data_IF_501529630168
#
_entry.id   IF_501529630168
#
_cell.length_a   1.000
_cell.length_b   1.000
_cell.length_c   1.000
_cell.angle_alpha   90.00
_cell.angle_beta   90.00
_cell.angle_gamma   90.00
#
_symmetry.space_group_name_H-M   'P 1'
#
loop_
_entity.id
_entity.type
_entity.pdbx_description
1 polymer ?
#
# COMPACT_ATOMS: atom_id res chain seq x y z
N UNK A 1 22.40 -0.39 8.50
CA UNK A 1 20.57 0.03 7.81
C UNK A 1 21.17 -0.64 6.69
N UNK A 2 20.29 -1.40 6.11
CA UNK A 2 20.02 -2.06 4.57
C UNK A 2 19.31 -0.59 3.80
N UNK A 3 20.04 0.24 2.57
CA UNK A 3 19.11 1.24 1.96
C UNK A 3 18.05 0.44 1.45
N UNK A 4 17.06 1.48 1.97
CA UNK A 4 15.34 1.36 1.38
C UNK A 4 15.20 1.43 0.38
N UNK A 5 14.80 0.83 -0.59
CA UNK A 5 14.32 0.68 -1.90
C UNK A 5 13.03 1.26 -2.31
N UNK A 6 12.74 2.35 -3.30
CA UNK A 6 11.08 2.40 -3.76
C UNK A 6 10.45 1.73 -4.00
N UNK A 7 11.08 0.29 -4.26
CA UNK A 7 10.31 -1.12 -4.40
C UNK A 7 8.83 -1.10 -3.47
N UNK A 8 9.52 -0.87 -1.93
CA UNK A 8 8.35 -1.09 -0.92
C UNK A 8 7.83 0.00 -1.11
N UNK A 9 8.23 1.23 -1.19
CA UNK A 9 7.41 2.70 -0.66
C UNK A 9 6.18 2.71 -0.80
N UNK A 10 5.39 3.09 -0.20
CA UNK A 10 3.86 3.42 0.04
C UNK A 10 3.17 4.32 -0.96
N UNK A 11 4.55 5.02 -1.34
CA UNK A 11 4.19 6.24 -2.30
C UNK A 11 4.42 5.29 -4.08
N UNK A 12 5.32 4.27 -3.98
CA UNK A 12 5.30 3.59 -5.51
C UNK A 12 4.46 2.48 -5.23
N UNK A 13 2.90 2.89 -5.79
CA UNK A 13 1.86 2.06 -5.68
C UNK A 13 1.55 0.94 -6.57
N UNK A 14 2.59 0.73 -7.77
CA UNK A 14 2.49 0.08 -8.51
C UNK A 14 3.31 -1.48 -8.41
N UNK A 15 3.81 -1.88 -7.27
CA UNK A 15 4.38 -2.70 -6.85
C UNK A 15 4.37 -3.48 -5.16
N UNK A 16 4.64 -4.19 -5.07
CA UNK A 16 4.73 -4.43 -3.91
C UNK A 16 5.78 -5.95 -3.70
N UNK A 17 6.97 -5.99 -3.13
CA UNK A 17 7.95 -7.19 -3.08
C UNK A 17 8.18 -7.51 -4.77
N UNK A 18 7.75 -8.62 -5.15
CA UNK A 18 7.84 -9.36 -6.28
C UNK A 18 6.45 -9.38 -7.34
N UNK A 19 5.72 -8.33 -6.80
CA UNK A 19 4.09 -8.28 -7.80
C UNK A 19 4.24 -6.88 -7.70
N UNK A 20 3.82 -6.33 -9.48
CA UNK A 20 3.49 -5.42 -9.78
C UNK A 20 4.27 -5.18 -11.26
N UNK A 21 3.75 -3.81 -11.55
CA UNK A 21 4.48 -3.26 -12.88
C UNK A 21 6.39 -3.64 -13.04
N UNK A 22 6.95 -4.04 -14.17
CA UNK A 22 8.37 -4.14 -14.32
C UNK A 22 8.58 -2.41 -13.77
N UNK A 23 8.56 -1.42 -14.43
CA UNK A 23 8.77 0.10 -13.52
C UNK A 23 7.93 0.48 -12.44
N UNK A 24 8.31 0.83 -12.24
CA UNK A 24 7.76 1.86 -10.75
C UNK A 24 7.19 3.28 -10.39
N UNK A 25 6.31 3.96 -9.86
CA UNK A 25 5.91 5.18 -10.04
C UNK A 25 5.96 5.83 -8.60
N UNK A 26 6.48 6.27 -8.40
CA UNK A 26 6.61 7.66 -7.09
C UNK A 26 5.35 9.14 -7.64
N UNK A 27 4.11 8.48 -6.80
CA UNK A 27 3.11 9.59 -6.95
C UNK A 27 3.18 10.50 -5.83
N UNK A 28 4.35 10.86 -5.29
CA UNK A 28 5.12 12.14 -4.47
C UNK A 28 6.04 12.94 -5.95
N UNK A 29 6.67 12.27 -6.70
CA UNK A 29 8.09 13.04 -7.46
C UNK A 29 7.23 13.02 -8.67
N UNK A 30 6.04 12.31 -8.46
CA UNK A 30 5.25 12.64 -10.19
C UNK A 30 6.60 11.93 -11.20
N UNK A 31 7.09 10.75 -10.79
CA UNK A 31 8.40 9.98 -11.84
C UNK A 31 8.01 8.71 -11.60
N UNK A 32 8.61 7.82 -12.44
CA UNK A 32 8.63 6.98 -13.43
C UNK A 32 10.18 6.21 -12.82
N UNK A 33 9.54 5.25 -11.84
CA UNK A 33 10.87 4.72 -11.45
C UNK A 33 11.51 3.53 -12.51
N UNK A 34 12.36 3.93 -13.56
CA UNK A 34 12.88 2.68 -13.96
C UNK A 34 13.28 1.60 -13.68
N UNK A 35 14.19 1.81 -12.64
CA UNK A 35 14.84 0.68 -11.95
C UNK A 35 14.30 1.36 -10.54
N UNK A 36 13.10 0.41 -9.87
CA UNK A 36 12.67 0.76 -8.33
C UNK A 36 13.82 0.43 -7.21
N UNK A 37 14.53 -0.88 -7.32
CA UNK A 37 15.38 -1.68 -6.36
C UNK A 37 16.54 -0.85 -6.46
N UNK A 38 16.68 0.28 -7.65
CA UNK A 38 18.00 1.02 -6.89
C UNK A 38 18.11 2.50 -6.65
N UNK A 39 16.47 2.69 -6.42
CA UNK A 39 16.40 4.34 -6.59
C UNK A 39 15.46 4.40 -4.70
N UNK A 40 15.34 5.47 -4.55
CA UNK A 40 15.08 5.96 -2.93
C UNK A 40 14.60 7.38 -2.98
N UNK A 41 13.86 8.03 -1.66
CA UNK A 41 13.77 9.26 -1.79
C UNK A 41 13.91 9.56 -0.04
N UNK A 42 13.61 10.65 0.25
CA UNK A 42 13.38 11.41 1.66
C UNK A 42 11.92 11.20 2.15
N UNK A 43 11.54 11.03 0.92
CA UNK A 43 9.87 10.76 1.45
C UNK A 43 9.60 9.04 1.67
N UNK A 44 10.21 8.27 1.57
CA UNK A 44 10.35 7.01 1.34
C UNK A 44 9.68 6.35 2.82
N UNK A 45 8.25 5.56 2.55
CA UNK A 45 7.48 5.36 3.69
C UNK A 45 7.54 3.66 3.26
N UNK A 46 8.15 2.79 4.06
CA UNK A 46 7.69 1.49 4.00
C UNK A 46 6.28 0.50 4.16
N UNK A 47 5.97 -0.15 3.01
CA UNK A 47 4.72 -0.34 3.06
C UNK A 47 4.39 -1.61 3.53
N UNK A 48 5.64 -2.44 3.60
CA UNK A 48 5.50 -3.61 4.02
C UNK A 48 5.84 -3.87 5.56
N UNK A 49 6.23 -2.57 6.27
CA UNK A 49 6.18 -2.50 7.77
C UNK A 49 4.92 -2.08 8.88
N UNK A 50 5.01 -2.36 9.83
CA UNK A 50 3.89 -1.58 11.01
C UNK A 50 3.91 0.12 10.90
N UNK A 51 2.96 0.86 11.21
CA UNK A 51 2.61 1.95 11.42
C UNK A 51 3.82 2.41 11.83
N UNK A 52 4.12 2.08 13.31
CA UNK A 52 5.35 2.40 14.12
C UNK A 52 6.70 2.51 13.86
N UNK A 53 6.82 0.97 13.49
CA UNK A 53 8.39 0.69 12.61
C UNK A 53 8.50 1.38 11.45
N UNK A 54 7.69 1.78 10.25
CA UNK A 54 7.55 2.30 9.00
C UNK A 54 7.71 4.32 9.41
N UNK A 55 7.23 4.11 10.58
CA UNK A 55 7.77 6.13 10.90
C UNK A 55 9.27 6.16 11.38
N UNK A 56 9.67 5.08 12.30
CA UNK A 56 10.44 4.99 12.99
C UNK A 56 12.22 4.92 11.35
N UNK A 57 11.66 4.18 10.87
CA UNK A 57 12.56 3.79 9.38
C UNK A 57 12.77 5.11 8.42
N UNK A 58 11.46 6.01 8.26
CA UNK A 58 10.85 6.85 7.55
C UNK A 58 12.09 7.98 8.34
N UNK A 59 12.16 8.30 9.49
CA UNK A 59 12.91 9.03 10.09
C UNK A 59 14.13 9.51 10.19
N UNK A 60 15.09 8.03 10.70
CA UNK A 60 16.28 8.12 9.89
C UNK A 60 16.43 7.93 8.61
N UNK A 61 15.43 7.74 7.24
CA UNK A 61 16.05 7.86 6.22
C UNK A 61 15.73 9.11 5.59
N UNK A 62 15.21 9.91 6.06
CA UNK A 62 14.98 11.34 5.43
C UNK A 62 16.42 11.94 5.71
N UNK A 63 16.96 11.69 7.20
CA UNK A 63 18.13 12.09 7.48
C UNK A 63 19.27 11.95 6.56
N UNK A 64 19.45 11.28 5.79
CA UNK A 64 20.02 10.39 4.80
C UNK A 64 19.74 11.18 3.25
N UNK A 65 18.46 11.18 3.05
CA UNK A 65 18.36 11.72 1.52
C UNK A 65 16.99 13.13 1.84
N UNK A 66 17.19 14.08 0.83
CA UNK A 66 15.86 15.33 0.66
C UNK A 66 14.53 14.54 0.57
N UNK A 67 13.70 14.90 0.71
CA UNK A 67 12.49 15.45 0.33
C UNK A 67 12.04 15.43 -0.78
N UNK A 68 12.66 16.41 -2.12
CA UNK A 68 12.57 17.14 -2.85
C UNK A 68 12.59 16.33 -4.34
N UNK A 69 13.77 15.29 -4.27
CA UNK A 69 14.45 14.30 -5.11
C UNK A 69 13.90 13.17 -5.30
N UNK A 70 14.24 12.07 -5.87
CA UNK A 70 14.73 10.80 -6.58
C UNK A 70 15.90 10.73 -6.36
N UNK A 71 16.68 9.77 -5.92
CA UNK A 71 18.23 9.35 -5.83
C UNK A 71 18.62 7.92 -6.18
N UNK A 72 19.98 7.63 -6.21
CA UNK A 72 20.25 6.56 -6.57
C UNK A 72 20.64 5.86 -5.16
N UNK A 73 20.33 4.97 -4.71
CA UNK A 73 20.73 3.72 -3.33
C UNK A 73 22.28 3.89 -3.82
N UNK A 74 23.10 3.58 -4.35
CA UNK A 74 24.41 3.27 -4.62
C UNK A 74 25.28 4.57 -4.25
N UNK A 75 24.97 5.78 -4.94
CA UNK A 75 25.61 6.92 -5.00
C UNK A 75 24.88 7.59 -4.27
N UNK A 76 23.83 7.99 -3.53
CA UNK A 76 23.09 8.64 -3.04
C UNK A 76 23.09 10.10 -4.23
N UNK A 77 23.15 9.87 -5.17
CA UNK A 77 23.32 11.28 -6.04
C UNK A 77 21.63 11.25 -6.80
N UNK A 78 21.08 12.81 -6.88
CA UNK A 78 20.02 13.17 -7.47
C UNK A 78 20.30 13.25 -8.50
N UNK A 79 21.30 12.11 -9.25
CA UNK A 79 21.40 12.32 -10.80
C UNK A 79 20.22 11.29 -11.48
N UNK A 80 20.07 11.29 -12.59
CA UNK A 80 18.89 10.73 -13.57
C UNK A 80 19.70 10.32 -14.49
N UNK A 81 20.76 9.03 -13.86
CA UNK A 81 21.60 8.16 -14.73
C UNK A 81 20.44 7.12 -15.82
N UNK A 82 19.26 7.54 -15.68
CA UNK A 82 18.63 6.26 -16.49
C UNK A 82 17.66 5.71 -15.72
N UNK A 83 17.64 5.74 -14.16
CA UNK A 83 17.15 5.15 -12.87
C UNK A 83 15.53 5.60 -12.35
N UNK A 84 15.29 6.93 -12.99
CA UNK A 84 14.32 7.56 -12.85
C UNK A 84 13.72 8.35 -14.17
N UNK A 85 12.24 8.68 -14.47
CA UNK A 85 12.17 9.99 -15.25
C UNK A 85 10.80 10.87 -15.03
N UNK A 86 10.37 11.97 -15.56
CA UNK A 86 9.97 13.13 -15.26
C UNK A 86 9.00 13.16 -16.78
N UNK A 87 9.16 12.87 -17.70
CA UNK A 87 9.48 13.08 -19.05
C UNK A 87 7.91 12.44 -19.34
N UNK A 88 7.00 13.66 -20.02
CA UNK A 88 5.79 12.73 -20.47
C UNK A 88 5.91 11.53 -21.48
N UNK A 89 7.07 11.47 -22.10
CA UNK A 89 6.47 10.23 -22.77
C UNK A 89 7.28 9.28 -22.40
N UNK A 90 7.74 8.86 -20.98
CA UNK A 90 8.25 8.08 -20.31
C UNK A 90 6.90 7.35 -19.52
N UNK A 91 5.46 8.33 -19.08
CA UNK A 91 4.69 8.25 -18.35
C UNK A 91 3.20 7.59 -19.10
N UNK A 92 3.89 8.17 -21.01
CA UNK A 92 3.07 7.52 -21.81
C UNK A 92 2.58 6.13 -21.84
N UNK A 93 3.06 4.98 -21.37
CA UNK A 93 3.16 3.70 -21.31
C UNK A 93 2.12 3.51 -19.74
N UNK A 94 2.55 4.12 -18.92
CA UNK A 94 1.76 3.69 -17.97
C UNK A 94 -0.14 4.70 -17.79
N UNK A 95 -0.17 5.12 -18.98
CA UNK A 95 -0.97 5.81 -18.83
C UNK A 95 -2.62 5.09 -19.74
N UNK A 96 -1.61 4.33 -20.46
CA UNK A 96 -2.04 3.16 -21.71
C UNK A 96 -2.61 2.03 -20.09
N UNK A 97 -2.17 1.54 -19.24
CA UNK A 97 -2.09 0.70 -18.48
C UNK A 97 -3.52 1.12 -17.34
N UNK A 98 -4.71 0.44 -16.97
CA UNK A 98 -6.06 1.28 -15.94
C UNK A 98 -5.30 1.39 -15.04
N UNK A 99 -4.55 0.48 -14.20
CA UNK A 99 -4.26 0.57 -12.87
C UNK A 99 -3.09 1.94 -13.04
N UNK A 100 -2.26 2.01 -13.39
CA UNK A 100 -0.88 2.53 -14.14
C UNK A 100 -1.39 4.13 -14.11
N UNK A 101 -2.74 4.33 -15.39
CA UNK A 101 -3.11 5.58 -15.24
C UNK A 101 -4.23 6.51 -13.48
N UNK A 102 -4.86 4.92 -13.02
CA UNK A 102 -5.24 5.41 -11.60
C UNK A 102 -4.44 5.98 -10.53
N UNK A 103 -3.27 5.24 -10.53
CA UNK A 103 -2.18 5.19 -9.58
C UNK A 103 -1.88 7.14 -10.00
N UNK A 104 -1.08 6.98 -11.70
CA UNK A 104 -0.66 7.99 -11.98
C UNK A 104 -1.02 9.31 -11.81
N UNK A 105 -2.71 9.64 -11.72
CA UNK A 105 -3.49 10.88 -11.43
C UNK A 105 -3.67 10.64 -10.15
N UNK A 106 -3.37 9.92 -8.91
CA UNK A 106 -3.97 9.98 -7.47
C UNK A 106 -3.59 11.67 -7.11
N UNK A 107 -5.11 12.14 -6.96
CA UNK A 107 -4.81 13.71 -6.20
C UNK A 107 -4.73 14.54 -7.27
N UNK A 108 -5.17 13.97 -8.90
CA UNK A 108 -5.48 14.73 -9.92
C UNK A 108 -6.98 15.54 -10.06
N UNK A 109 -7.88 14.30 -9.31
CA UNK A 109 -9.21 14.63 -9.29
C UNK A 109 -9.80 15.38 -8.02
N UNK A 110 -11.11 15.88 -7.98
CA UNK A 110 -11.61 16.67 -7.07
C UNK A 110 -11.24 16.62 -5.76
N UNK A 111 -11.17 14.83 -5.65
CA UNK A 111 -10.50 14.47 -4.03
C UNK A 111 -9.67 13.37 -3.96
N UNK A 112 -8.94 13.30 -3.04
CA UNK A 112 -7.82 11.81 -3.15
C UNK A 112 -8.54 10.60 -3.28
N UNK A 113 -9.74 11.00 -2.72
CA UNK A 113 -10.88 9.62 -2.20
C UNK A 113 -11.37 9.28 -3.11
N UNK A 114 -12.18 10.26 -4.70
CA UNK A 114 -12.48 9.59 -5.39
C UNK A 114 -11.17 9.16 -6.83
N UNK A 115 -9.66 9.46 -6.28
CA UNK A 115 -8.16 8.71 -7.27
C UNK A 115 -8.65 6.80 -6.63
N UNK A 116 -8.70 7.40 -5.22
CA UNK A 116 -8.60 6.00 -4.57
C UNK A 116 -10.00 4.51 -4.98
N UNK A 117 -11.40 5.83 -4.95
CA UNK A 117 -12.17 4.53 -5.78
C UNK A 117 -12.04 4.14 -7.09
N UNK A 118 -11.37 4.84 -8.05
CA UNK A 118 -10.91 4.50 -9.00
C UNK A 118 -10.19 2.87 -8.82
N UNK A 119 -9.04 2.42 -8.08
CA UNK A 119 -8.63 1.51 -7.45
C UNK A 119 -9.55 0.69 -6.97
N UNK A 120 -10.38 0.85 -5.95
CA UNK A 120 -11.58 0.29 -5.28
C UNK A 120 -12.37 -0.76 -6.41
N UNK A 121 -12.95 -0.12 -7.51
CA UNK A 121 -13.79 -1.23 -8.46
C UNK A 121 -12.49 -1.80 -9.71
N UNK A 122 -11.66 -1.93 -9.57
CA UNK A 122 -10.58 -2.66 -10.44
C UNK A 122 -10.45 -3.94 -9.67
N UNK A 123 -10.15 -4.56 -10.73
CA UNK A 123 -9.88 -6.25 -9.97
C UNK A 123 -8.07 -6.44 -10.45
N UNK A 124 -8.14 -7.42 -9.62
CA UNK A 124 -6.61 -8.03 -9.84
C UNK A 124 -5.43 -6.87 -8.89
N UNK A 125 -4.84 -7.99 -8.28
CA UNK A 125 -3.47 -7.81 -7.24
C UNK A 125 -2.78 -6.15 -7.46
N UNK A 126 -2.69 -5.66 -9.02
CA UNK A 126 -2.14 -4.29 -8.89
C UNK A 126 -3.33 -3.35 -8.39
N UNK A 127 -4.38 -3.71 -8.56
CA UNK A 127 -5.29 -2.32 -7.86
C UNK A 127 -5.18 -2.20 -6.86
N UNK A 128 -5.26 -3.74 -5.81
CA UNK A 128 -5.02 -3.77 -4.53
C UNK A 128 -4.14 -3.29 -3.66
N UNK A 129 -2.83 -3.76 -4.61
CA UNK A 129 -1.48 -3.04 -4.16
C UNK A 129 -1.77 -1.48 -4.01
N UNK A 130 -2.01 -1.20 -5.22
CA UNK A 130 -2.52 0.90 -5.58
C UNK A 130 -3.58 1.00 -4.13
N UNK A 131 -4.82 0.49 -4.27
CA UNK A 131 -5.25 1.19 -3.06
C UNK A 131 -4.80 1.07 -1.58
N UNK A 132 -4.43 0.14 -1.02
CA UNK A 132 -3.74 -0.14 -0.24
C UNK A 132 -2.87 0.80 0.22
N UNK A 133 -1.70 0.48 -0.25
CA UNK A 133 -0.48 1.45 -0.62
C UNK A 133 -0.51 2.97 -0.47
N UNK A 134 -1.68 3.41 -1.21
CA UNK A 134 -2.12 5.17 -1.60
C UNK A 134 -2.82 5.23 0.04
N UNK A 135 -3.43 4.22 -0.02
CA UNK A 135 -4.50 4.56 0.76
C UNK A 135 -3.85 4.57 2.49
N UNK A 136 -2.71 3.99 2.81
CA UNK A 136 -2.40 4.44 4.34
C UNK A 136 -0.97 5.42 3.69
N UNK A 137 -1.09 5.99 2.72
CA UNK A 137 0.02 7.02 2.54
C UNK A 137 -1.69 8.81 2.89
N UNK A 138 -2.68 8.11 2.22
CA UNK A 138 -3.45 9.31 2.65
C UNK A 138 -4.36 9.49 4.27
N UNK A 139 -4.24 7.77 4.61
CA UNK A 139 -4.79 7.92 6.37
C UNK A 139 -3.63 8.93 7.05
N UNK A 140 -2.77 8.63 6.54
CA UNK A 140 -1.32 8.93 8.03
C UNK A 140 -1.11 10.49 7.27
N UNK A 141 -1.30 10.92 6.58
CA UNK A 141 -1.39 12.33 5.78
C UNK A 141 -2.28 13.30 6.57
N UNK A 142 -3.54 12.76 6.38
CA UNK A 142 -4.75 13.12 6.98
C UNK A 142 -5.19 13.35 8.49
N UNK A 143 -4.34 12.28 9.40
CA UNK A 143 -3.97 12.91 10.76
C UNK A 143 -2.57 13.44 11.20
N UNK A 144 -1.44 13.42 10.64
CA UNK A 144 -0.57 14.25 10.61
C UNK A 144 -1.03 15.63 10.37
N UNK A 145 -2.08 15.95 9.81
CA UNK A 145 -2.60 17.53 9.42
C UNK A 145 -3.58 17.83 10.12
N UNK A 146 -3.30 16.98 11.33
CA UNK A 146 -4.67 17.24 12.32
C UNK A 146 -6.00 16.16 12.16
N UNK A 147 -6.03 15.94 10.94
CA UNK A 147 -7.79 15.41 10.67
C UNK A 147 -7.72 14.11 11.72
N UNK A 148 -8.48 12.57 11.50
CA UNK A 148 -8.93 11.74 12.37
C UNK A 148 -8.81 10.62 11.24
N UNK A 149 -9.33 9.35 11.65
CA UNK A 149 -8.64 8.01 10.94
C UNK A 149 -10.35 8.00 9.81
N UNK A 150 -10.97 8.70 9.95
CA UNK A 150 -12.33 8.31 9.36
C UNK A 150 -12.50 9.14 8.28
N UNK A 151 -11.07 9.99 7.77
CA UNK A 151 -10.82 10.78 6.34
C UNK A 151 -10.16 9.07 5.40
N UNK A 152 -9.85 8.39 6.41
CA UNK A 152 -9.95 6.80 5.38
C UNK A 152 -11.29 6.25 5.24
N UNK A 153 -12.56 6.65 5.62
CA UNK A 153 -13.43 5.14 6.49
C UNK A 153 -13.99 4.43 4.79
N UNK A 154 -13.91 5.19 3.52
CA UNK A 154 -14.22 4.53 2.74
C UNK A 154 -12.99 3.61 2.41
N UNK A 155 -11.58 3.90 2.38
CA UNK A 155 -10.62 2.96 2.08
C UNK A 155 -10.79 1.77 3.00
N UNK A 156 -10.91 1.78 4.57
CA UNK A 156 -10.88 0.97 5.55
C UNK A 156 -11.90 0.23 5.20
N UNK A 157 -13.12 0.69 4.68
CA UNK A 157 -14.59 -0.43 4.55
C UNK A 157 -14.36 -0.87 3.12
N UNK A 158 -13.88 -0.53 2.07
CA UNK A 158 -13.62 -1.21 0.89
C UNK A 158 -12.68 -2.53 0.40
N UNK A 159 -11.05 -2.27 1.62
CA UNK A 159 -10.21 -3.52 1.95
C UNK A 159 -10.91 -4.34 2.97
N UNK A 160 -11.44 -3.74 4.09
CA UNK A 160 -11.96 -4.77 5.05
C UNK A 160 -13.30 -5.78 4.85
N UNK A 161 -13.84 -5.18 3.55
CA UNK A 161 -15.04 -5.90 2.82
C UNK A 161 -14.47 -6.98 1.87
N UNK A 162 -13.57 -7.06 1.56
CA UNK A 162 -12.30 -7.64 0.51
C UNK A 162 -11.38 -8.57 1.01
N UNK A 163 -11.38 -8.26 2.78
CA UNK A 163 -9.83 -8.84 3.36
C UNK A 163 -9.89 -10.66 2.94
N UNK A 164 -10.71 -11.35 3.14
CA UNK A 164 -11.15 -12.60 2.93
C UNK A 164 -10.68 -13.16 1.56
N UNK A 165 -11.37 -12.51 0.25
CA UNK A 165 -10.93 -12.85 -0.91
C UNK A 165 -9.87 -12.76 -1.30
N UNK A 166 -9.27 -14.12 -1.83
CA UNK A 166 -7.69 -14.61 -2.63
C UNK A 166 -7.27 -13.32 -3.56
N UNK A 167 -6.29 -13.04 -3.39
CA UNK A 167 -5.74 -12.17 -4.11
C UNK A 167 -5.53 -12.50 -5.50
N UNK A 168 -6.13 -12.40 -6.78
CA UNK A 168 -6.00 -12.64 -8.26
C UNK A 168 -4.66 -12.09 -8.43
N UNK A 169 -4.09 -13.17 -8.87
CA UNK A 169 -2.54 -12.92 -9.27
C UNK A 169 -2.28 -13.47 -10.83
N UNK A 170 -2.03 -12.67 -11.86
CA UNK A 170 -1.81 -13.61 -13.07
C UNK A 170 -0.23 -13.37 -13.55
N UNK A 171 0.19 -14.29 -14.09
CA UNK A 171 1.80 -14.72 -14.28
C UNK A 171 2.54 -13.37 -14.56
N UNK A 172 1.95 -12.22 -15.57
CA UNK A 172 2.35 -10.71 -15.92
C UNK A 172 2.81 -9.97 -14.50
N UNK A 173 1.98 -10.21 -13.59
CA UNK A 173 1.92 -9.45 -12.16
C UNK A 173 3.06 -10.02 -11.44
N UNK A 174 4.03 -10.61 -11.78
CA UNK A 174 5.48 -11.19 -10.78
C UNK A 174 6.41 -10.49 -11.67
N UNK A 175 6.93 -9.63 -10.97
CA UNK A 175 8.52 -8.75 -11.29
C UNK A 175 9.60 -9.49 -11.57
N UNK A 176 9.20 -10.65 -10.84
CA UNK A 176 10.96 -11.65 -10.96
C UNK A 176 11.09 -12.82 -10.72
N UNK A 177 11.62 -13.45 -11.58
CA UNK A 177 11.32 -14.88 -11.56
C UNK A 177 12.54 -15.63 -10.59
N UNK A 178 11.88 -15.69 -9.47
CA UNK A 178 12.99 -16.66 -8.52
C UNK A 178 13.50 -18.01 -8.67
N UNK A 179 14.63 -18.29 -8.00
CA UNK A 179 14.74 -19.66 -7.88
C UNK A 179 13.71 -20.53 -7.14
N UNK A 180 12.79 -20.33 -7.40
CA UNK A 180 11.42 -21.27 -6.41
C UNK A 180 10.22 -21.62 -7.85
N UNK A 181 9.74 -22.91 -6.97
CA UNK A 181 8.72 -23.34 -7.99
C UNK A 181 7.84 -22.10 -7.94
N UNK A 182 6.92 -22.26 -9.72
CA UNK A 182 6.26 -21.10 -9.78
C UNK A 182 4.88 -21.11 -8.60
N UNK A 183 4.07 -22.18 -8.22
CA UNK A 183 3.82 -22.10 -7.22
C UNK A 183 3.79 -21.31 -5.66
N UNK A 184 5.24 -21.64 -5.37
CA UNK A 184 5.36 -20.94 -4.35
C UNK A 184 5.23 -19.65 -4.31
N UNK A 185 5.99 -18.99 -5.83
CA UNK A 185 6.63 -17.54 -5.70
C UNK A 185 4.86 -17.26 -5.53
N UNK A 186 3.93 -17.71 -6.33
CA UNK A 186 2.32 -17.24 -6.40
C UNK A 186 2.18 -17.13 -4.93
N UNK A 187 2.32 -18.24 -3.84
CA UNK A 187 1.97 -18.13 -2.76
C UNK A 187 2.23 -17.20 -1.95
N UNK A 188 3.28 -16.83 -2.02
CA UNK A 188 4.60 -15.82 -1.78
C UNK A 188 3.35 -14.07 -1.88
N UNK A 189 3.18 -13.99 -3.36
CA UNK A 189 2.65 -12.89 -3.72
C UNK A 189 1.67 -12.44 -2.94
N UNK A 190 0.41 -13.76 -3.22
CA UNK A 190 -0.81 -13.60 -2.77
C UNK A 190 -0.96 -13.04 -0.50
N UNK A 191 0.32 -14.19 -0.21
CA UNK A 191 0.99 -13.89 1.15
C UNK A 191 1.07 -12.16 1.52
N UNK A 192 1.81 -11.69 0.74
CA UNK A 192 2.34 -10.49 0.96
C UNK A 192 1.25 -9.26 0.68
N UNK A 193 0.24 -9.51 -0.27
CA UNK A 193 -1.02 -8.92 -0.76
C UNK A 193 -2.09 -8.80 0.59
N UNK A 194 -2.06 -9.63 0.92
CA UNK A 194 -3.18 -10.33 2.22
C UNK A 194 -2.52 -9.28 3.55
N UNK A 195 -1.63 -9.47 3.70
CA UNK A 195 -0.77 -8.65 4.78
C UNK A 195 -0.55 -7.54 4.74
N UNK A 196 -0.31 -6.78 3.37
CA UNK A 196 -0.57 -5.21 3.14
C UNK A 196 -1.91 -4.66 3.03
N UNK A 197 -2.74 -5.22 2.98
CA UNK A 197 -4.20 -5.59 3.21
C UNK A 197 -4.48 -5.16 5.04
N UNK A 198 -4.28 -5.88 5.55
CA UNK A 198 -4.07 -5.95 6.99
C UNK A 198 -3.34 -5.13 7.85
N UNK A 199 -2.50 -5.15 7.29
CA UNK A 199 -1.39 -3.64 7.41
C UNK A 199 -2.38 -2.14 7.29
N UNK A 200 -2.53 -2.32 6.33
CA UNK A 200 -3.44 -0.71 5.94
C UNK A 200 -4.66 -0.73 7.25
N UNK A 201 -5.47 -2.14 7.42
CA UNK A 201 -6.63 -1.81 8.38
C UNK A 201 -5.71 -1.87 9.80
N UNK A 202 -4.71 -2.43 10.04
CA UNK A 202 -4.13 -1.91 11.64
C UNK A 202 -3.65 -0.61 11.31
N UNK A 203 -3.21 -0.02 10.29
CA UNK A 203 -2.77 1.69 10.54
C UNK A 203 -3.72 2.33 11.08
N UNK A 204 -5.05 2.24 10.39
CA UNK A 204 -6.26 2.41 11.09
C UNK A 204 -6.27 2.72 12.06
N UNK A 205 -6.87 1.27 12.46
CA UNK A 205 -6.36 1.25 14.50
C UNK A 205 -5.46 1.62 15.01
N UNK A 206 -4.84 2.00 14.64
CA UNK A 206 -3.29 2.66 15.54
C UNK A 206 -4.21 4.09 15.66
N UNK A 207 -4.27 4.60 14.50
CA UNK A 207 -4.82 5.70 14.38
C UNK A 207 -6.31 6.18 15.15
N UNK A 208 -7.18 5.28 15.39
CA UNK A 208 -8.65 5.53 16.36
C UNK A 208 -8.20 5.15 17.87
N UNK A 209 -7.24 6.61 18.14
CA UNK A 209 -6.85 6.74 19.63
C UNK A 209 -8.35 5.64 20.53
N UNK A 210 -9.16 6.00 19.98
CA UNK A 210 -10.19 5.02 21.40
C UNK A 210 -11.37 4.09 20.35
N UNK A 211 -12.47 3.67 21.24
CA UNK A 211 -13.15 2.75 19.88
C UNK A 211 -12.79 1.59 20.38
N UNK A 212 -14.13 1.01 19.00
CA UNK A 212 -13.84 -0.60 18.32
C UNK A 212 -12.79 -0.59 17.29
N UNK A 213 -12.64 0.36 16.23
CA UNK A 213 -11.45 0.36 15.46
C UNK A 213 -10.39 0.10 15.99
N UNK A 214 -9.68 0.34 17.19
CA UNK A 214 -8.63 0.50 17.63
C UNK A 214 -8.42 -1.46 18.08
N UNK A 215 -9.22 -2.12 17.96
CA UNK A 215 -9.01 -3.48 17.96
C UNK A 215 -8.13 -4.28 17.06
N UNK A 216 -8.33 -3.66 15.43
CA UNK A 216 -7.48 -4.21 14.75
C UNK A 216 -5.97 -3.56 14.34
N UNK A 217 -5.54 -2.97 15.87
CA UNK A 217 -4.29 -2.43 15.75
C UNK A 217 -2.85 -3.16 15.48
N UNK A 218 -3.16 -4.54 15.26
CA UNK A 218 -2.25 -5.21 15.44
C UNK A 218 -2.43 -6.69 14.69
N UNK A 219 -3.68 -6.38 13.63
CA UNK A 219 -4.20 -7.56 12.98
C UNK A 219 -2.79 -8.63 12.18
N UNK A 220 -1.68 -7.56 11.56
CA UNK A 220 -0.89 -8.47 10.60
C UNK A 220 0.46 -9.13 11.72
N UNK A 221 0.23 -8.32 13.20
CA UNK A 221 0.92 -9.30 14.00
C UNK A 221 0.41 -10.86 14.28
N UNK A 222 -0.90 -10.44 14.53
CA UNK A 222 -1.60 -11.93 15.43
C UNK A 222 -2.16 -12.83 13.95
N UNK A 223 -2.35 -12.44 12.39
CA UNK A 223 -2.06 -13.34 11.55
C UNK A 223 -0.78 -14.04 11.80
N UNK A 224 0.15 -13.38 11.25
CA UNK A 224 1.40 -13.81 11.77
C UNK A 224 1.62 -14.63 12.74
N UNK A 225 1.60 -14.64 14.24
CA UNK A 225 2.20 -15.37 15.11
C UNK A 225 0.51 -16.56 14.85
N UNK A 226 -0.19 -16.45 14.50
CA UNK A 226 -0.89 -17.67 14.12
C UNK A 226 -0.59 -18.69 13.29
N UNK A 227 -0.30 -17.90 12.32
CA UNK A 227 0.40 -19.07 11.09
C UNK A 227 1.70 -19.62 11.03
N UNK A 228 2.18 -19.05 11.81
CA UNK A 228 3.94 -19.77 11.78
C UNK A 228 5.01 -19.28 10.87
N UNK A 229 4.81 -20.41 9.97
CA UNK A 229 5.49 -20.35 8.57
C UNK A 229 4.53 -19.23 7.68
N UNK A 230 5.39 -19.09 6.73
CA UNK A 230 4.63 -17.97 5.46
C UNK A 230 3.91 -19.34 4.50
N UNK A 231 2.90 -19.36 5.16
CA UNK A 231 1.79 -20.18 4.75
C UNK A 231 0.46 -19.38 4.32
N UNK A 232 0.07 -19.41 2.41
CA UNK A 232 -0.99 -18.99 2.53
C UNK A 232 -1.95 -19.22 2.95
N UNK A 233 -2.06 -20.85 2.76
CA UNK A 233 -3.67 -21.25 3.13
C UNK A 233 -3.69 -21.07 4.28
N UNK A 234 -2.71 -21.14 5.57
CA UNK A 234 -3.06 -20.96 7.15
C UNK A 234 -2.92 -19.50 7.27
N UNK A 235 -2.86 -18.28 6.68
CA UNK A 235 -3.39 -16.92 7.02
C UNK A 235 -4.65 -16.76 6.46
N UNK A 236 -4.89 -17.52 5.27
CA UNK A 236 -6.28 -17.25 4.33
C UNK A 236 -7.71 -17.95 5.42
N UNK A 237 -7.22 -18.88 6.17
CA UNK A 237 -7.74 -19.83 7.03
C UNK A 237 -7.93 -18.99 8.26
N UNK A 238 -7.01 -18.41 8.77
CA UNK A 238 -7.10 -16.81 9.93
C UNK A 238 -7.67 -15.95 9.75
N UNK A 239 -7.72 -15.42 8.73
CA UNK A 239 -8.15 -14.26 7.60
C UNK A 239 -9.53 -14.53 8.20
N UNK A 240 -10.49 -15.38 7.27
CA UNK A 240 -11.75 -15.84 7.33
C UNK A 240 -12.72 -16.39 8.71
N UNK A 241 -11.57 -17.07 9.53
CA UNK A 241 -12.13 -17.17 11.06
C UNK A 241 -12.31 -16.29 12.02
N UNK A 242 -11.13 -15.79 12.23
CA UNK A 242 -10.65 -14.29 13.20
C UNK A 242 -10.74 -13.31 12.33
N UNK A 243 -10.15 -13.00 11.54
CA UNK A 243 -10.45 -11.44 10.64
C UNK A 243 -11.32 -11.08 10.99
N UNK A 244 -12.14 -11.57 9.79
CA UNK A 244 -13.48 -11.05 9.27
C UNK A 244 -14.40 -11.01 10.64
N UNK A 245 -14.28 -11.20 11.71
CA UNK A 245 -15.06 -11.27 13.11
C UNK A 245 -14.60 -10.12 13.79
N UNK A 246 -13.46 -10.05 13.51
CA UNK A 246 -12.67 -8.84 14.13
C UNK A 246 -12.83 -7.79 13.45
N UNK A 247 -13.36 -7.53 12.12
CA UNK A 247 -13.40 -6.33 11.66
C UNK A 247 -15.39 -5.86 11.20
N UNK A 248 -15.36 -7.12 11.17
CA UNK A 248 -17.42 -6.98 11.48
C UNK A 248 -17.34 -5.85 12.89
N UNK A 249 -17.18 -6.65 14.31
CA UNK A 249 -17.38 -5.94 15.43
C UNK A 249 -16.57 -4.59 15.49
N UNK A 250 -15.06 -4.34 14.79
CA UNK A 250 -14.47 -3.09 14.35
C UNK A 250 -15.44 -1.99 14.04
N UNK A 251 -16.37 -2.40 12.63
CA UNK A 251 -16.86 -1.52 12.06
C UNK A 251 -18.03 -2.50 11.37
N UNK A 252 -19.06 -2.28 12.28
CA UNK A 252 -19.97 -2.99 11.49
C UNK A 252 -20.70 -2.22 10.57
N UNK A 253 -21.23 -2.95 9.27
CA UNK A 253 -21.83 -2.00 8.16
C UNK A 253 -23.55 -0.62 8.70
N UNK A 254 -23.78 -0.73 9.71
CA UNK A 254 -24.88 0.06 10.36
C UNK A 254 -23.88 1.28 10.72
N UNK A 255 -22.91 0.92 11.25
CA UNK A 255 -22.05 2.05 11.81
C UNK A 255 -21.14 2.53 10.58
N UNK A 256 -20.72 2.07 9.96
CA UNK A 256 -20.28 2.58 8.59
C UNK A 256 -21.26 3.68 7.76
N UNK A 257 -22.32 2.88 7.17
CA UNK A 257 -23.40 3.69 7.23
C UNK A 257 -23.47 5.24 7.91
N UNK A 258 -23.59 5.05 8.87
CA UNK A 258 -23.67 6.17 10.16
C UNK A 258 -22.85 7.05 10.03
N UNK A 259 -21.36 6.83 9.80
CA UNK A 259 -20.16 7.67 9.71
C UNK A 259 -19.88 8.15 8.47
N UNK A 260 -20.25 7.18 7.38
CA UNK A 260 -20.51 8.53 5.86
C UNK A 260 -21.09 9.25 5.58
N UNK A 261 -22.78 8.96 5.75
CA UNK A 261 -23.63 10.40 6.09
C UNK A 261 -22.99 11.27 6.54
N UNK A 262 -22.53 10.82 7.89
CA UNK A 262 -21.88 12.05 8.22
C UNK A 262 -21.16 12.77 8.11
N UNK A 263 -19.82 12.41 7.38
CA UNK A 263 -18.99 12.97 6.32
C UNK A 263 -19.58 13.84 4.87
N UNK A 264 -20.55 13.36 4.72
CA UNK A 264 -21.25 14.17 3.45
C UNK A 264 -22.07 14.97 3.93
N UNK A 265 -22.09 15.96 5.07
CA UNK A 265 -22.70 16.45 5.16
C UNK A 265 -22.01 17.94 5.99
N UNK A 266 -20.76 18.00 6.08
CA UNK A 266 -19.89 19.00 6.22
C UNK A 266 -19.31 19.07 5.00
#
# INVERSE_FOLDING_TARGET
MLPLSCVNCAFNALQTDSVGTAVGYCVEHRSVLTTPSATTCGRLMRKDLMLKSAKVEQHYHQARYARDGVYELETGEATNGGSWSSKPSDLAPLMRDPVGAAVARYGELDTKIESLSQLSVMDGARAEIGLASLGRTYVNRCVENGGQWTSGLHVFWWIASRVAEEPKIELEDLRETRALPLGRQLDLARWSIVMLRLTFLSDVGQHARSGKIRTVRDMPERAAEATGDLSFKKLMSWVRREGVTLLRQALPESRYAKLSRELHRD
#
